data_IF_165708307795
#
_entry.id   IF_165708307795
#
_cell.length_a   1.000
_cell.length_b   1.000
_cell.length_c   1.000
_cell.angle_alpha   90.00
_cell.angle_beta   90.00
_cell.angle_gamma   90.00
#
_symmetry.space_group_name_H-M   'P 1'
#
loop_
_entity.id
_entity.type
_entity.pdbx_description
1 polymer ?
#
# COMPACT_ATOMS: atom_id res chain seq x y z
N UNK A 1 8.20 -7.10 23.95
CA UNK A 1 7.68 -7.30 22.75
C UNK A 1 8.49 -8.43 21.72
N UNK A 2 9.37 -7.73 21.16
CA UNK A 2 10.35 -7.93 19.84
C UNK A 2 10.58 -9.69 20.21
N UNK A 3 11.36 -9.62 21.26
CA UNK A 3 11.20 -11.01 21.77
C UNK A 3 10.30 -12.75 21.43
N UNK A 4 9.53 -12.24 21.89
CA UNK A 4 8.09 -13.08 21.90
C UNK A 4 7.52 -12.99 20.10
N UNK A 5 7.75 -12.00 19.43
CA UNK A 5 7.67 -11.59 18.18
C UNK A 5 8.81 -12.31 17.28
N UNK A 6 9.96 -12.52 17.28
CA UNK A 6 10.78 -13.16 17.12
C UNK A 6 10.74 -14.59 17.18
N UNK A 7 10.06 -15.20 18.58
CA UNK A 7 9.78 -16.64 18.64
C UNK A 7 8.51 -17.51 18.02
N UNK A 8 7.09 -16.64 17.70
CA UNK A 8 6.76 -16.28 16.75
C UNK A 8 7.37 -16.81 15.55
N UNK A 9 7.53 -15.78 14.93
CA UNK A 9 7.91 -15.71 13.46
C UNK A 9 8.89 -17.47 12.97
N UNK A 10 9.89 -17.23 14.23
CA UNK A 10 10.60 -18.46 13.68
C UNK A 10 9.86 -19.65 13.59
N UNK A 11 9.07 -20.28 14.70
CA UNK A 11 8.36 -21.33 14.91
C UNK A 11 6.96 -21.00 13.60
N UNK A 12 6.75 -20.10 13.37
CA UNK A 12 5.71 -20.28 12.31
C UNK A 12 5.83 -20.36 10.68
N UNK A 13 7.32 -19.72 10.69
CA UNK A 13 8.27 -19.53 9.36
C UNK A 13 8.81 -21.23 9.36
N UNK A 14 8.85 -21.86 10.45
CA UNK A 14 9.80 -23.15 10.36
C UNK A 14 8.40 -24.12 10.03
N UNK A 15 7.45 -24.16 10.29
CA UNK A 15 5.86 -24.87 10.21
C UNK A 15 5.78 -24.80 8.58
N UNK A 16 5.61 -23.57 8.22
CA UNK A 16 5.03 -22.76 6.94
C UNK A 16 6.57 -23.82 5.97
N UNK A 17 7.25 -23.59 6.27
CA UNK A 17 8.77 -24.02 5.19
C UNK A 17 8.49 -25.54 5.22
N UNK A 18 7.78 -25.91 6.28
CA UNK A 18 7.65 -27.70 6.13
C UNK A 18 7.26 -28.13 5.60
N UNK A 19 6.31 -27.31 5.24
CA UNK A 19 4.99 -28.11 4.32
C UNK A 19 4.97 -28.03 2.83
N UNK A 20 5.02 -28.89 1.96
CA UNK A 20 4.53 -28.98 0.63
C UNK A 20 3.52 -28.12 0.39
N UNK A 21 3.60 -28.18 -1.29
CA UNK A 21 3.35 -26.98 -1.96
C UNK A 21 1.70 -26.86 -1.95
N UNK A 22 1.03 -28.80 -1.99
CA UNK A 22 -0.24 -29.13 -1.57
C UNK A 22 -0.84 -28.99 -0.78
N UNK A 23 0.09 -29.02 0.55
CA UNK A 23 -0.83 -28.85 2.09
C UNK A 23 -0.21 -27.36 2.19
N UNK A 24 0.21 -26.60 1.29
CA UNK A 24 0.04 -25.00 1.43
C UNK A 24 -1.23 -24.36 0.63
N UNK A 25 -1.45 -24.96 -0.68
CA UNK A 25 -2.55 -24.66 -1.13
C UNK A 25 -3.88 -24.99 -0.10
N UNK A 26 -3.78 -26.27 -0.02
CA UNK A 26 -5.00 -26.97 0.88
C UNK A 26 -5.04 -25.56 1.77
N UNK A 27 -4.41 -25.55 2.82
CA UNK A 27 -4.21 -24.84 3.96
C UNK A 27 -5.13 -22.87 3.32
N UNK A 28 -4.69 -22.80 2.60
CA UNK A 28 -5.28 -21.54 2.19
C UNK A 28 -6.44 -21.65 1.15
N UNK A 29 -6.78 -22.40 0.70
CA UNK A 29 -8.08 -22.73 0.11
C UNK A 29 -9.40 -23.93 1.45
N UNK A 30 -8.80 -23.78 2.15
CA UNK A 30 -9.71 -24.11 3.42
C UNK A 30 -9.95 -23.00 4.34
N UNK A 31 -8.96 -22.53 4.11
CA UNK A 31 -9.50 -20.70 5.00
C UNK A 31 -10.61 -20.41 4.68
N UNK A 32 -11.93 -20.35 5.26
CA UNK A 32 -13.00 -19.19 4.82
C UNK A 32 -12.56 -17.54 4.07
N UNK A 33 -13.24 -17.63 2.88
CA UNK A 33 -13.09 -15.87 2.60
C UNK A 33 -13.58 -15.01 3.51
N UNK A 34 -12.93 -14.47 4.05
CA UNK A 34 -12.95 -13.05 5.25
C UNK A 34 -12.00 -11.91 4.30
N UNK A 35 -12.60 -11.49 3.53
CA UNK A 35 -12.50 -10.07 2.84
C UNK A 35 -11.35 -9.95 1.56
N UNK A 36 -12.46 -9.75 0.51
CA UNK A 36 -11.60 -9.15 -0.95
C UNK A 36 -11.16 -8.06 -0.56
N UNK A 37 -9.52 -8.08 -0.66
CA UNK A 37 -8.71 -6.84 -0.36
C UNK A 37 -8.20 -6.69 -1.63
N UNK A 38 -8.04 -5.11 -1.97
CA UNK A 38 -7.58 -4.10 -3.29
C UNK A 38 -6.33 -4.92 -3.78
N UNK A 39 -6.20 -5.31 -4.60
CA UNK A 39 -4.94 -6.24 -4.88
C UNK A 39 -4.45 -7.82 -4.67
N UNK A 40 -5.81 -8.30 -4.32
CA UNK A 40 -5.48 -9.86 -4.37
C UNK A 40 -6.56 -10.63 -3.32
N UNK A 41 -6.89 -11.88 -3.23
CA UNK A 41 -7.63 -12.65 -2.55
C UNK A 41 -6.67 -12.40 -1.18
N UNK A 42 -7.41 -12.81 -0.12
CA UNK A 42 -6.78 -12.63 1.30
C UNK A 42 -7.72 -13.61 2.65
N UNK A 43 -7.17 -14.27 3.14
CA UNK A 43 -7.73 -15.43 4.09
C UNK A 43 -7.03 -15.13 5.33
N UNK A 44 -7.41 -15.53 6.41
CA UNK A 44 -7.33 -15.86 7.93
C UNK A 44 -6.81 -17.29 7.74
N UNK A 45 -5.42 -17.43 8.35
CA UNK A 45 -4.74 -19.58 8.43
C UNK A 45 -4.94 -19.36 9.66
N UNK A 46 -4.86 -20.79 10.29
CA UNK A 46 -4.52 -20.93 11.62
C UNK A 46 -2.81 -21.69 11.82
N UNK A 47 -2.08 -21.61 11.87
CA UNK A 47 -0.63 -22.05 11.59
C UNK A 47 -0.45 -22.60 13.44
N UNK A 48 -0.42 -23.59 14.05
CA UNK A 48 0.19 -24.13 15.41
C UNK A 48 -0.86 -22.92 15.93
N UNK A 49 -2.20 -22.82 15.93
CA UNK A 49 -2.34 -21.97 17.08
C UNK A 49 -2.43 -20.49 17.31
N UNK A 50 -1.44 -19.79 16.08
CA UNK A 50 -1.18 -19.02 15.59
C UNK A 50 -2.12 -17.82 14.01
N UNK A 51 -2.99 -17.06 14.37
CA UNK A 51 -3.55 -15.85 13.55
C UNK A 51 -2.33 -15.73 12.24
N UNK A 52 -2.61 -16.70 11.00
CA UNK A 52 -1.68 -15.91 9.62
C UNK A 52 -2.82 -15.40 8.74
N UNK A 53 -2.26 -14.25 7.84
CA UNK A 53 -3.14 -13.15 7.23
C UNK A 53 -1.92 -13.96 5.86
N UNK A 54 -2.75 -14.61 4.99
CA UNK A 54 -2.12 -14.87 3.71
C UNK A 54 -3.33 -14.27 2.42
N UNK A 55 -1.94 -13.42 1.77
CA UNK A 55 -2.32 -12.62 0.65
C UNK A 55 -1.92 -13.68 -0.64
N UNK A 56 -3.02 -13.78 -1.45
CA UNK A 56 -2.58 -14.11 -3.30
C UNK A 56 -2.18 -13.08 -3.97
N UNK A 57 -1.38 -12.45 -4.31
CA UNK A 57 -0.88 -11.56 -5.52
C UNK A 57 -0.53 -12.83 -6.44
N UNK A 58 -1.74 -12.47 -7.99
CA UNK A 58 -1.28 -12.72 -8.71
C UNK A 58 0.09 -12.84 -9.86
N UNK A 59 0.38 -13.95 -10.03
CA UNK A 59 1.98 -13.99 -10.89
C UNK A 59 1.40 -14.63 -12.49
N UNK A 60 1.57 -13.61 -13.41
CA UNK A 60 1.27 -14.18 -14.86
C UNK A 60 2.81 -15.07 -15.34
N UNK A 61 2.54 -15.56 -16.37
CA UNK A 61 3.21 -16.98 -17.04
C UNK A 61 4.80 -15.84 -17.07
N UNK A 62 4.65 -14.60 -17.44
CA UNK A 62 6.07 -14.00 -17.59
C UNK A 62 6.82 -13.58 -16.28
N UNK A 63 5.91 -13.31 -15.44
CA UNK A 63 6.62 -13.16 -13.87
C UNK A 63 7.13 -14.95 -13.42
N UNK A 64 6.20 -15.53 -13.87
CA UNK A 64 6.72 -17.25 -13.52
C UNK A 64 7.90 -17.32 -13.95
N UNK A 65 8.27 -17.42 -15.38
CA UNK A 65 9.13 -17.51 -16.09
C UNK A 65 10.45 -16.70 -15.44
N UNK A 66 10.24 -15.51 -14.96
CA UNK A 66 11.65 -14.66 -13.82
C UNK A 66 11.35 -14.63 -12.31
N UNK A 67 11.67 -16.20 -11.62
CA UNK A 67 11.29 -15.93 -10.46
C UNK A 67 12.03 -15.07 -10.21
N UNK A 68 11.95 -14.43 -8.64
CA UNK A 68 12.46 -13.31 -8.06
C UNK A 68 12.83 -11.85 -8.74
N UNK A 69 12.87 -12.10 -9.89
CA UNK A 69 12.88 -10.42 -11.00
C UNK A 69 12.54 -9.42 -10.39
N UNK A 70 12.37 -7.91 -9.94
CA UNK A 70 12.19 -7.17 -9.46
C UNK A 70 12.16 -6.04 -10.71
N UNK A 71 12.31 -6.52 -11.98
CA UNK A 71 12.32 -5.89 -13.03
C UNK A 71 10.72 -5.82 -13.57
N UNK A 72 11.05 -4.38 -14.37
CA UNK A 72 8.74 -4.26 -15.42
C UNK A 72 9.42 -4.82 -16.28
N UNK A 73 8.68 -6.25 -16.06
CA UNK A 73 8.97 -6.76 -17.15
C UNK A 73 7.48 -6.95 -18.52
N UNK A 74 6.79 -5.57 -18.19
CA UNK A 74 5.67 -5.41 -18.99
C UNK A 74 5.91 -3.63 -19.68
N UNK A 75 7.34 -2.80 -19.29
CA UNK A 75 7.64 -1.69 -19.45
C UNK A 75 6.28 -0.79 -19.14
N UNK A 76 5.80 -0.93 -17.91
CA UNK A 76 4.53 -0.33 -17.73
C UNK A 76 5.30 0.91 -17.66
N UNK A 77 4.28 2.38 -17.93
CA UNK A 77 4.28 3.60 -17.42
C UNK A 77 4.61 3.56 -16.32
N UNK A 78 5.64 4.92 -15.84
CA UNK A 78 5.64 5.23 -14.40
C UNK A 78 4.67 5.94 -13.55
N UNK A 79 3.19 6.48 -13.94
CA UNK A 79 2.43 6.47 -13.97
C UNK A 79 1.78 5.10 -13.00
N UNK A 80 1.80 4.35 -13.31
CA UNK A 80 1.25 3.25 -12.59
C UNK A 80 1.66 2.88 -11.33
N UNK A 81 2.89 3.63 -11.16
CA UNK A 81 3.48 3.17 -9.71
C UNK A 81 2.76 4.01 -8.54
N UNK A 82 1.96 5.07 -8.73
CA UNK A 82 0.91 5.75 -7.58
C UNK A 82 0.11 4.97 -7.29
N UNK A 83 0.27 4.66 -6.30
CA UNK A 83 -1.12 3.93 -5.56
C UNK A 83 -2.71 4.64 -5.15
N UNK A 84 -2.32 6.01 -5.26
CA UNK A 84 -3.68 7.04 -5.79
C UNK A 84 -4.24 5.92 -6.94
N UNK A 85 -5.59 5.56 -6.59
CA UNK A 85 -6.17 4.62 -7.93
C UNK A 85 -6.60 6.06 -8.58
N UNK A 86 -6.05 6.38 -9.90
CA UNK A 86 -7.15 6.83 -11.18
C UNK A 86 -8.55 6.36 -10.87
N UNK A 87 -9.17 7.57 -10.52
CA UNK A 87 -10.70 7.34 -10.28
C UNK A 87 -11.49 6.35 -11.34
N UNK A 88 -10.82 5.58 -12.39
CA UNK A 88 -11.09 4.17 -12.60
C UNK A 88 -10.93 3.17 -12.11
N UNK A 89 -9.91 2.63 -11.23
CA UNK A 89 -9.42 1.85 -10.84
C UNK A 89 -10.97 1.20 -10.34
N UNK A 90 -11.37 1.05 -9.18
CA UNK A 90 -12.17 0.52 -8.45
C UNK A 90 -13.35 0.33 -9.00
N UNK A 91 -13.51 0.56 -10.25
CA UNK A 91 -15.04 -0.05 -10.66
C UNK A 91 -14.45 -1.01 -11.73
N UNK A 92 -13.57 -1.26 -11.89
CA UNK A 92 -13.07 -2.48 -12.73
C UNK A 92 -12.35 -3.77 -12.77
N UNK A 93 -12.65 -4.16 -10.89
CA UNK A 93 -12.41 -5.32 -10.69
C UNK A 93 -10.63 -5.71 -10.50
N UNK A 94 -9.70 -4.20 -10.92
CA UNK A 94 -8.43 -4.95 -10.79
C UNK A 94 -8.16 -3.20 -9.52
N UNK A 95 -6.97 -3.69 -8.68
CA UNK A 95 -6.41 -2.79 -7.79
C UNK A 95 -5.49 -2.15 -9.15
N UNK A 96 -5.36 -1.87 -10.11
CA UNK A 96 -4.57 -1.34 -10.84
C UNK A 96 -3.93 -2.77 -11.53
N UNK A 97 -2.67 -1.87 -12.54
CA UNK A 97 -2.01 -3.10 -13.18
C UNK A 97 -1.21 -4.02 -12.43
N UNK A 98 -0.97 -3.26 -11.49
CA UNK A 98 0.52 -3.48 -10.59
C UNK A 98 1.99 -3.71 -11.29
N UNK A 99 3.09 -3.51 -10.39
CA UNK A 99 4.19 -3.94 -11.51
C UNK A 99 4.53 -5.55 -11.68
N UNK A 100 4.39 -5.84 -10.53
CA UNK A 100 5.32 -6.93 -10.05
C UNK A 100 5.12 -7.81 -9.09
N UNK A 101 4.59 -8.77 -8.59
CA UNK A 101 4.56 -9.41 -7.72
C UNK A 101 5.72 -9.98 -6.94
N UNK A 102 6.94 -10.21 -7.46
CA UNK A 102 8.07 -10.16 -6.75
C UNK A 102 9.06 -8.82 -6.30
N UNK A 103 8.41 -7.62 -6.67
CA UNK A 103 8.44 -6.45 -5.67
C UNK A 103 7.97 -6.64 -4.56
N UNK A 104 6.70 -6.94 -4.66
CA UNK A 104 6.04 -6.90 -3.03
C UNK A 104 6.72 -8.18 -2.09
N UNK A 105 7.03 -8.40 -2.52
CA UNK A 105 7.82 -9.91 -1.82
C UNK A 105 8.84 -9.42 -1.54
N UNK A 106 9.93 -8.91 -2.30
CA UNK A 106 11.29 -8.18 -2.28
C UNK A 106 11.07 -7.47 -1.06
N UNK A 107 10.38 -6.15 -0.93
CA UNK A 107 9.55 -5.22 -0.09
C UNK A 107 9.29 -5.92 1.51
N UNK A 108 8.68 -7.01 1.26
CA UNK A 108 7.96 -7.60 2.38
C UNK A 108 9.28 -8.33 3.55
N UNK A 109 10.15 -8.42 1.98
CA UNK A 109 11.66 -9.15 3.09
C UNK A 109 12.05 -8.30 3.92
N UNK A 110 12.85 -7.24 3.00
CA UNK A 110 13.17 -5.80 3.38
C UNK A 110 12.49 -5.18 4.47
N UNK A 111 11.20 -5.27 4.73
CA UNK A 111 10.81 -4.82 6.56
C UNK A 111 10.91 -5.81 7.25
N UNK A 112 10.55 -6.77 7.02
CA UNK A 112 10.84 -7.90 7.97
C UNK A 112 11.86 -8.22 8.87
N UNK A 113 13.02 -7.84 7.84
CA UNK A 113 14.47 -8.11 8.24
C UNK A 113 14.95 -6.48 9.56
N UNK A 114 14.22 -5.30 8.69
CA UNK A 114 14.33 -4.36 9.81
C UNK A 114 13.61 -4.60 11.06
N UNK A 115 12.57 -5.39 11.24
CA UNK A 115 11.29 -5.43 12.37
C UNK A 115 12.41 -6.79 13.25
N UNK A 116 13.17 -7.95 12.27
CA UNK A 116 13.55 -8.72 13.07
C UNK A 116 15.17 -8.58 13.77
N UNK A 117 16.10 -7.26 13.06
CA UNK A 117 16.73 -6.47 13.87
C UNK A 117 16.41 -5.59 14.83
N UNK A 118 15.26 -5.31 15.26
CA UNK A 118 14.84 -4.20 16.28
C UNK A 118 14.83 -2.70 15.79
N UNK A 119 14.90 -2.85 14.47
CA UNK A 119 15.23 -1.22 14.09
C UNK A 119 13.50 -0.52 13.96
N UNK A 120 12.62 -1.68 13.75
CA UNK A 120 11.25 -0.55 14.09
C UNK A 120 10.33 -1.57 14.39
N UNK A 121 9.14 -1.63 14.46
CA UNK A 121 8.09 -2.51 14.92
C UNK A 121 6.98 -2.22 14.10
N UNK A 122 6.98 -0.95 13.15
CA UNK A 122 5.38 -0.72 12.71
C UNK A 122 5.52 -1.77 10.88
N UNK A 123 5.69 -2.73 10.75
CA UNK A 123 5.74 -3.61 9.42
C UNK A 123 4.72 -5.58 10.03
N UNK A 124 3.99 -5.42 9.47
CA UNK A 124 3.38 -7.31 9.72
C UNK A 124 5.31 -7.69 9.48
N UNK A 125 5.25 -9.05 9.70
CA UNK A 125 6.25 -10.10 9.61
C UNK A 125 5.67 -11.18 8.80
N UNK A 126 6.27 -10.83 7.56
CA UNK A 126 6.28 -11.75 6.57
C UNK A 126 6.81 -13.33 7.34
N UNK A 127 6.08 -14.23 7.48
CA UNK A 127 6.58 -15.42 8.28
C UNK A 127 6.92 -16.23 6.70
N UNK A 128 6.19 -16.92 5.70
CA UNK A 128 6.66 -17.29 4.33
C UNK A 128 6.01 -17.06 3.35
N UNK A 129 6.52 -17.43 2.10
CA UNK A 129 6.05 -16.93 0.68
C UNK A 129 6.37 -18.34 -0.12
N UNK A 130 4.75 -18.57 -0.99
CA UNK A 130 5.10 -19.27 -1.72
C UNK A 130 4.75 -19.33 -3.56
N UNK A 131 5.08 -19.73 -4.40
CA UNK A 131 4.50 -20.04 -5.57
C UNK A 131 3.33 -21.28 -5.64
N UNK A 132 1.98 -20.53 -5.63
CA UNK A 132 0.84 -21.74 -5.82
C UNK A 132 0.17 -21.86 -6.99
N UNK A 133 -0.43 -22.85 -7.58
CA UNK A 133 -1.41 -22.35 -8.43
C UNK A 133 -2.61 -22.63 -7.97
N UNK A 134 -3.29 -21.46 -8.97
CA UNK A 134 -4.70 -20.36 -8.73
C UNK A 134 -4.66 -19.35 -8.31
N UNK A 135 -5.67 -18.58 -8.31
CA UNK A 135 -5.40 -17.33 -8.22
C UNK A 135 -7.09 -16.62 -7.62
N UNK A 136 -7.08 -15.36 -6.84
CA UNK A 136 -8.30 -15.01 -6.68
C UNK A 136 -9.36 -15.10 -7.49
N UNK A 137 -10.90 -15.07 -7.57
CA UNK A 137 -11.64 -15.16 -8.40
C UNK A 137 -11.46 -13.53 -9.44
N UNK A 138 -11.14 -13.89 -10.54
CA UNK A 138 -10.97 -12.12 -11.07
C UNK A 138 -12.70 -11.80 -12.04
N UNK A 139 -13.46 -11.22 -11.28
CA UNK A 139 -14.48 -10.61 -12.01
C UNK A 139 -14.24 -9.66 -13.16
N UNK A 140 -13.28 -9.30 -13.55
CA UNK A 140 -13.17 -8.69 -14.64
C UNK A 140 -12.96 -8.92 -16.14
N UNK A 141 -14.04 -8.36 -17.40
CA UNK A 141 -13.68 -9.08 -18.09
C UNK A 141 -13.17 -8.15 -19.49
N UNK A 142 -13.12 -8.79 -20.76
CA UNK A 142 -12.77 -7.86 -21.43
C UNK A 142 -12.75 -6.61 -21.73
N UNK A 143 -14.45 -5.62 -21.55
CA UNK A 143 -14.80 -4.38 -21.43
C UNK A 143 -13.96 -3.60 -20.43
N UNK A 144 -13.66 -4.27 -19.12
CA UNK A 144 -13.02 -3.83 -18.00
C UNK A 144 -11.81 -3.74 -18.29
N UNK A 145 -10.79 -4.52 -18.87
CA UNK A 145 -9.58 -4.21 -19.68
C UNK A 145 -9.42 -2.90 -20.84
N UNK A 146 -10.14 -2.99 -21.40
CA UNK A 146 -10.23 -1.97 -22.71
C UNK A 146 -10.71 -0.54 -21.63
N UNK A 147 -11.41 -0.34 -20.85
CA UNK A 147 -11.80 0.99 -20.52
C UNK A 147 -10.62 0.82 -19.26
N UNK A 148 -10.10 0.41 -18.66
CA UNK A 148 -9.13 0.30 -18.00
C UNK A 148 -7.85 0.79 -18.68
N UNK A 149 -7.15 0.13 -19.83
CA UNK A 149 -6.45 1.16 -20.89
C UNK A 149 -6.80 2.36 -21.55
N UNK A 150 -7.68 2.15 -22.00
CA UNK A 150 -8.08 4.43 -22.49
C UNK A 150 -7.86 4.84 -21.10
N UNK A 151 -8.29 4.71 -20.12
CA UNK A 151 -7.76 5.52 -18.54
C UNK A 151 -6.29 5.77 -18.73
N UNK A 152 -5.72 4.52 -18.71
CA UNK A 152 -3.67 4.44 -19.05
C UNK A 152 -3.64 5.04 -20.12
N UNK A 153 -4.02 5.88 -21.18
CA UNK A 153 -3.60 7.01 -21.87
C UNK A 153 -2.99 5.63 -23.45
N UNK A 154 -3.85 4.34 -23.18
CA UNK A 154 -4.00 3.82 -24.48
C UNK A 154 -2.98 3.18 -24.15
N UNK A 155 -1.87 2.67 -23.30
CA UNK A 155 -0.89 1.91 -23.50
C UNK A 155 -0.87 0.11 -23.90
N UNK A 156 -0.12 0.10 -24.56
CA UNK A 156 -0.22 -1.05 -24.83
C UNK A 156 0.64 -1.97 -23.63
N UNK A 157 1.42 -1.51 -23.09
CA UNK A 157 2.11 -2.39 -21.78
C UNK A 157 0.95 -2.74 -20.82
N UNK A 158 0.25 -2.06 -20.32
CA UNK A 158 -0.50 -1.87 -19.78
C UNK A 158 -1.99 -3.17 -20.28
N UNK A 159 -2.51 -2.88 -21.70
CA UNK A 159 -3.24 -3.75 -22.08
C UNK A 159 -2.48 -5.29 -21.71
N UNK A 160 -1.16 -5.70 -22.24
CA UNK A 160 -0.26 -7.46 -22.11
C UNK A 160 -0.62 -7.41 -21.01
N UNK A 161 -0.56 -6.09 -19.62
CA UNK A 161 -0.26 -6.80 -18.40
C UNK A 161 -1.57 -7.39 -17.62
N UNK A 162 -2.77 -6.89 -18.10
CA UNK A 162 -4.32 -6.96 -17.79
C UNK A 162 -4.55 -8.16 -18.02
N UNK A 163 -4.47 -8.43 -19.52
CA UNK A 163 -4.76 -9.55 -20.65
C UNK A 163 -3.57 -11.02 -19.67
N UNK A 164 -2.61 -10.64 -19.39
CA UNK A 164 -1.84 -11.75 -19.18
C UNK A 164 -2.22 -11.74 -17.25
N UNK A 165 -2.78 -11.28 -16.41
CA UNK A 165 -3.58 -10.98 -15.62
C UNK A 165 -4.55 -11.68 -15.32
N UNK A 166 -5.63 -12.48 -16.02
CA UNK A 166 -6.56 -12.39 -16.37
C UNK A 166 -6.73 -14.30 -16.73
N UNK A 167 -4.86 -14.18 -17.37
CA UNK A 167 -5.28 -15.79 -17.74
C UNK A 167 -4.50 -16.23 -16.39
N UNK A 168 -3.73 -15.82 -15.46
CA UNK A 168 -2.96 -16.13 -14.61
C UNK A 168 -3.13 -17.23 -14.06
N UNK A 169 -2.43 -18.21 -13.66
CA UNK A 169 -2.78 -19.67 -13.36
C UNK A 169 -2.22 -19.77 -12.13
N UNK A 170 -0.93 -18.63 -11.30
CA UNK A 170 -0.38 -18.89 -10.28
C UNK A 170 -0.75 -17.82 -9.71
N UNK A 171 -0.71 -18.05 -8.30
CA UNK A 171 -0.14 -16.77 -7.18
C UNK A 171 0.73 -17.04 -6.50
N UNK A 172 1.28 -15.47 -6.01
CA UNK A 172 2.31 -15.61 -5.11
C UNK A 172 1.50 -15.62 -3.76
N UNK A 173 2.63 -16.65 -2.61
CA UNK A 173 0.88 -16.35 -1.22
C UNK A 173 1.96 -15.88 -0.34
N UNK A 174 1.74 -15.06 0.18
CA UNK A 174 2.95 -13.97 1.16
C UNK A 174 1.81 -14.44 2.62
N UNK A 175 2.31 -15.19 3.71
CA UNK A 175 1.99 -15.21 4.94
C UNK A 175 2.75 -14.88 5.70
N UNK A 176 2.21 -13.46 5.98
CA UNK A 176 2.21 -12.49 7.08
C UNK A 176 1.69 -12.40 8.17
N UNK A 177 2.13 -11.54 9.26
CA UNK A 177 1.58 -11.69 10.73
C UNK A 177 0.38 -10.86 10.87
N UNK A 178 -0.50 -11.71 11.19
CA UNK A 178 -1.68 -10.75 11.37
C UNK A 178 -2.30 -10.23 12.23
N UNK A 179 -2.60 -8.46 11.80
CA UNK A 179 -2.80 -8.05 12.23
C UNK A 179 -4.37 -7.54 12.57
N UNK A 180 -4.55 -7.31 13.67
CA UNK A 180 -6.53 -7.81 13.85
C UNK A 180 -7.42 -6.08 13.41
N UNK A 181 -6.95 -5.33 13.46
CA UNK A 181 -7.84 -3.76 13.54
C UNK A 181 -7.38 -3.35 12.19
N UNK A 182 -8.64 -2.57 11.53
CA UNK A 182 -7.69 -1.65 10.51
C UNK A 182 -7.73 -0.20 11.12
N UNK A 183 -6.62 0.11 10.39
CA UNK A 183 -6.42 1.63 11.02
C UNK A 183 -7.77 2.79 11.29
N UNK A 184 -8.26 2.50 9.70
CA UNK A 184 -8.93 4.20 9.34
C UNK A 184 -9.92 3.30 11.01
N UNK A 185 -10.85 2.76 11.43
CA UNK A 185 -11.40 2.50 12.19
C UNK A 185 -11.07 3.06 13.74
N UNK A 186 -10.06 2.73 13.97
CA UNK A 186 -9.44 3.27 15.27
C UNK A 186 -8.86 4.43 15.06
N UNK A 187 -8.96 5.09 14.03
CA UNK A 187 -8.97 6.74 14.32
C UNK A 187 -9.74 7.20 13.88
N UNK A 188 -10.56 7.17 13.95
CA UNK A 188 -12.37 7.41 14.15
C UNK A 188 -12.44 7.57 15.73
N UNK A 189 -11.93 7.21 16.59
CA UNK A 189 -11.78 7.09 18.30
C UNK A 189 -10.70 7.88 18.54
N UNK A 190 -11.22 9.09 19.11
CA UNK A 190 -10.65 10.48 19.94
C UNK A 190 -9.49 11.06 18.57
N UNK A 191 -9.61 11.52 17.88
CA UNK A 191 -9.36 12.05 16.56
C UNK A 191 -8.34 12.67 17.33
N UNK A 192 -8.54 13.97 18.23
CA UNK A 192 -7.68 14.94 18.75
C UNK A 192 -7.04 14.58 19.67
N UNK A 193 -7.31 13.43 20.76
CA UNK A 193 -6.04 13.14 21.61
C UNK A 193 -5.04 12.11 21.16
N UNK A 194 -5.52 11.45 19.98
CA UNK A 194 -4.70 10.72 18.87
C UNK A 194 -3.74 11.22 18.02
N UNK A 195 -3.92 12.56 17.66
CA UNK A 195 -3.02 13.38 16.70
C UNK A 195 -1.51 13.26 16.89
N UNK A 196 -1.10 13.32 18.03
CA UNK A 196 0.55 13.21 18.02
C UNK A 196 1.13 11.72 18.29
N UNK A 197 0.25 11.21 18.56
CA UNK A 197 0.72 9.42 18.86
C UNK A 197 0.45 9.36 17.31
N UNK A 198 -0.56 9.54 16.18
CA UNK A 198 -0.70 9.12 14.84
C UNK A 198 0.91 10.07 14.12
N UNK A 199 0.54 11.30 14.24
CA UNK A 199 1.66 11.81 13.77
C UNK A 199 3.39 10.85 14.00
N UNK A 200 3.86 11.00 15.35
CA UNK A 200 4.51 10.16 15.58
C UNK A 200 5.24 8.70 14.41
N UNK A 201 3.77 7.92 14.71
CA UNK A 201 3.95 6.65 14.35
C UNK A 201 3.76 6.60 12.76
N UNK A 202 3.91 7.76 12.36
CA UNK A 202 3.59 7.87 10.40
C UNK A 202 4.97 8.29 10.15
N UNK A 203 5.67 8.94 11.02
CA UNK A 203 6.85 9.56 11.11
C UNK A 203 7.90 8.91 11.10
N UNK A 204 7.72 7.48 12.04
CA UNK A 204 8.92 6.37 12.15
C UNK A 204 8.66 5.40 10.67
N UNK A 205 7.77 5.43 10.60
CA UNK A 205 7.26 4.29 9.21
C UNK A 205 8.11 5.18 8.17
N UNK A 206 7.64 6.38 8.00
CA UNK A 206 8.60 7.03 6.61
C UNK A 206 10.03 6.88 6.73
N UNK A 207 10.14 7.01 8.37
CA UNK A 207 11.98 7.31 7.92
C UNK A 207 12.42 6.35 8.05
N UNK A 208 11.93 4.97 8.94
CA UNK A 208 12.30 3.85 8.11
C UNK A 208 12.44 3.71 6.46
N UNK A 209 11.76 3.37 5.85
CA UNK A 209 11.61 3.45 4.41
C UNK A 209 11.94 3.88 3.58
N UNK A 210 12.69 5.42 4.13
CA UNK A 210 13.89 6.17 3.43
C UNK A 210 15.17 5.44 4.26
N UNK A 211 15.21 5.17 5.09
CA UNK A 211 16.97 4.28 5.52
C UNK A 211 17.10 3.18 5.08
N UNK A 212 16.00 2.74 4.52
CA UNK A 212 15.90 1.38 3.52
C UNK A 212 15.83 1.54 2.55
N UNK A 213 15.81 2.80 1.92
CA UNK A 213 15.83 3.40 0.38
C UNK A 213 14.82 2.53 -0.62
N UNK A 214 13.83 2.04 0.49
CA UNK A 214 12.85 1.37 -0.15
C UNK A 214 11.14 2.73 -0.31
N UNK A 215 10.70 3.11 -1.42
CA UNK A 215 9.48 3.29 -2.03
C UNK A 215 8.35 3.08 -1.60
N UNK A 216 7.21 2.92 -1.12
CA UNK A 216 6.12 2.08 -1.08
C UNK A 216 5.05 2.86 -2.03
N UNK A 217 4.75 4.42 -2.00
CA UNK A 217 4.17 4.87 -3.13
C UNK A 217 2.76 5.00 -3.04
N UNK A 218 1.93 3.75 -1.87
CA UNK A 218 0.89 3.78 -1.56
C UNK A 218 0.46 3.86 0.06
N UNK A 219 0.73 4.69 0.67
CA UNK A 219 0.78 4.70 2.27
C UNK A 219 -0.52 5.70 2.43
N UNK A 220 -1.49 4.45 2.66
CA UNK A 220 -3.34 5.38 3.05
C UNK A 220 -3.40 4.54 3.79
N UNK A 221 -4.44 5.28 4.82
CA UNK A 221 -4.68 4.15 6.35
C UNK A 221 -5.51 2.63 5.79
N UNK A 222 -6.06 3.02 4.71
CA UNK A 222 -6.39 1.27 3.81
C UNK A 222 -5.49 0.60 3.99
N UNK A 223 -4.40 0.69 3.62
CA UNK A 223 -3.16 -0.17 3.15
C UNK A 223 -2.84 -0.28 4.70
N UNK A 224 -3.18 0.32 6.27
CA UNK A 224 -2.45 -0.01 7.34
C UNK A 224 -3.60 -0.50 8.48
N UNK A 225 -2.89 -1.26 9.18
CA UNK A 225 -3.59 -2.20 10.30
C UNK A 225 -3.11 -1.50 12.05
N UNK A 226 -4.07 -1.88 12.80
CA UNK A 226 -3.33 -1.71 13.97
C UNK A 226 -3.82 -2.64 15.41
N UNK A 227 -3.03 -3.12 16.44
CA UNK A 227 -3.43 -3.94 17.52
C UNK A 227 -4.23 -2.94 18.71
N UNK A 228 -4.56 -1.48 18.17
CA UNK A 228 -4.89 -0.86 19.12
C UNK A 228 -4.03 0.29 19.92
N UNK A 229 -2.77 -0.20 19.91
CA UNK A 229 -1.49 0.69 20.07
C UNK A 229 -0.90 1.51 19.11
N UNK A 230 -0.47 0.50 17.85
CA UNK A 230 0.34 1.16 16.78
C UNK A 230 -0.28 0.98 15.37
N UNK A 231 -0.09 1.63 14.72
CA UNK A 231 -0.12 1.28 13.10
C UNK A 231 0.87 0.44 12.36
N UNK A 232 0.63 -0.42 11.70
CA UNK A 232 1.48 -1.21 10.78
C UNK A 232 1.27 -1.00 9.43
N UNK A 233 1.93 -0.50 8.87
CA UNK A 233 2.12 -0.60 7.32
C UNK A 233 2.11 -2.34 5.93
N UNK A 234 1.29 -2.40 5.68
CA UNK A 234 1.09 -3.74 5.52
C UNK A 234 0.51 -4.27 4.10
N UNK A 235 0.83 -3.18 3.08
CA UNK A 235 0.34 -3.30 1.76
C UNK A 235 1.83 -2.99 0.76
N UNK A 236 2.52 -3.60 0.41
CA UNK A 236 3.48 -3.28 -0.45
C UNK A 236 3.47 -3.85 -2.05
N UNK A 237 1.94 -3.84 -2.67
CA UNK A 237 1.77 -3.71 -3.89
C UNK A 237 2.39 -2.95 -5.07
N UNK A 238 2.85 -1.36 -4.73
CA UNK A 238 3.12 -0.93 -5.36
C UNK A 238 4.89 -0.36 -5.08
N UNK A 239 5.69 -1.10 -4.06
CA UNK A 239 6.80 -1.02 -3.65
C UNK A 239 8.02 -0.65 -4.70
N UNK A 240 8.87 0.08 -4.85
CA UNK A 240 10.58 0.03 -5.68
C UNK A 240 11.20 0.47 -5.03
N UNK A 241 12.68 0.13 -5.25
CA UNK A 241 13.27 0.59 -4.76
C UNK A 241 14.72 0.92 -5.89
N UNK A 242 15.61 1.56 -5.61
CA UNK A 242 16.93 2.01 -6.37
C UNK A 242 17.54 0.83 -6.65
N UNK A 243 17.68 -0.11 -5.47
CA UNK A 243 18.25 -1.33 -5.32
C UNK A 243 17.46 -2.40 -6.57
N UNK A 244 16.08 -2.36 -6.78
CA UNK A 244 16.05 -3.29 -7.66
C UNK A 244 16.54 -3.19 -8.54
N UNK A 245 16.70 -4.17 -9.50
CA UNK A 245 16.35 -4.24 -10.78
C UNK A 245 15.61 -3.31 -12.31
N UNK A 246 15.77 -2.33 -11.75
CA UNK A 246 14.99 -1.12 -12.37
C UNK A 246 15.85 -0.50 -14.09
N UNK A 247 14.90 -0.35 -15.08
CA UNK A 247 15.11 0.63 -16.13
C UNK A 247 16.07 1.77 -15.58
N UNK A 248 16.36 3.23 -16.91
CA UNK A 248 16.84 3.93 -16.13
C UNK A 248 15.60 4.58 -16.12
N UNK A 249 14.52 5.03 -16.60
CA UNK A 249 13.38 5.55 -16.86
C UNK A 249 12.85 5.61 -15.21
N UNK A 250 12.66 4.15 -14.66
CA UNK A 250 12.74 3.82 -13.51
C UNK A 250 13.85 4.33 -12.29
N UNK A 251 14.67 4.47 -12.46
CA UNK A 251 15.87 4.90 -11.71
C UNK A 251 15.81 6.31 -11.11
N UNK A 252 15.37 7.38 -12.52
CA UNK A 252 14.86 8.59 -12.72
C UNK A 252 13.53 8.48 -11.81
N UNK A 253 12.41 8.16 -11.93
CA UNK A 253 11.42 7.99 -11.34
C UNK A 253 11.44 7.88 -9.72
N UNK A 254 12.34 6.74 -8.80
CA UNK A 254 12.81 6.45 -7.54
C UNK A 254 13.56 7.75 -7.30
N UNK A 255 14.42 8.58 -7.89
CA UNK A 255 14.83 9.12 -7.49
C UNK A 255 14.24 10.47 -7.28
N UNK A 256 13.75 10.74 -8.19
CA UNK A 256 13.01 12.06 -8.13
C UNK A 256 11.79 11.95 -7.11
N UNK A 257 11.00 10.73 -6.54
CA UNK A 257 9.95 10.03 -5.40
C UNK A 257 10.88 9.89 -4.16
N UNK A 258 11.86 10.30 -4.18
CA UNK A 258 12.52 10.00 -2.49
C UNK A 258 11.89 10.36 -1.18
N UNK A 259 11.05 11.77 -1.20
CA UNK A 259 10.49 12.19 -0.64
C UNK A 259 8.94 11.93 -0.20
N UNK A 260 8.13 11.27 -1.48
CA UNK A 260 7.31 10.35 -1.85
C UNK A 260 5.91 9.97 -0.57
N UNK A 261 6.80 9.03 -0.14
CA UNK A 261 5.82 8.36 1.19
C UNK A 261 5.87 9.51 2.14
N UNK A 262 7.23 10.54 2.50
CA UNK A 262 6.84 11.31 4.15
C UNK A 262 5.92 12.32 3.33
N UNK A 263 5.82 13.12 2.35
CA UNK A 263 4.74 13.56 2.03
C UNK A 263 3.79 13.85 1.57
N UNK A 264 2.93 12.17 1.03
CA UNK A 264 1.90 11.28 0.90
C UNK A 264 1.38 10.98 2.89
N UNK A 265 2.12 10.51 3.62
CA UNK A 265 1.79 10.38 4.78
C UNK A 265 1.62 12.13 5.80
N UNK A 266 2.39 13.11 5.70
CA UNK A 266 2.26 14.56 6.12
C UNK A 266 0.36 14.79 5.35
N UNK A 267 0.00 14.56 4.44
CA UNK A 267 -1.27 14.98 2.97
C UNK A 267 -2.47 14.07 3.87
N UNK A 268 -2.06 12.90 4.46
CA UNK A 268 -2.99 11.64 4.87
C UNK A 268 -3.38 12.09 6.20
N UNK A 269 -2.57 12.69 7.03
CA UNK A 269 -2.86 13.21 8.58
C UNK A 269 -3.10 14.57 8.46
N UNK A 270 -3.15 15.38 7.55
CA UNK A 270 -3.47 16.54 7.54
C UNK A 270 -4.92 16.66 7.11
N UNK A 271 -5.13 15.49 5.81
CA UNK A 271 -6.94 15.15 5.60
C UNK A 271 -7.52 14.63 6.73
N UNK A 272 -6.99 13.75 7.57
CA UNK A 272 -7.61 12.97 8.48
C UNK A 272 -8.03 14.18 9.16
N UNK A 273 -7.25 14.91 10.08
CA UNK A 273 -7.26 15.99 11.06
C UNK A 273 -8.79 17.09 10.47
N UNK A 274 -8.71 17.06 9.21
CA UNK A 274 -9.48 18.25 8.81
C UNK A 274 -10.99 17.55 8.73
N UNK A 275 -11.21 16.36 8.36
CA UNK A 275 -12.49 15.88 8.39
C UNK A 275 -12.73 15.67 9.46
N UNK A 276 -12.15 15.06 10.88
CA UNK A 276 -12.20 13.99 12.05
C UNK A 276 -12.41 14.98 13.18
N UNK A 277 -11.66 16.27 13.25
CA UNK A 277 -11.94 17.47 14.29
C UNK A 277 -12.03 18.32 13.77
N UNK A 278 -12.12 18.99 12.41
CA UNK A 278 -12.50 20.35 11.86
C UNK A 278 -13.67 20.72 11.06
N UNK A 279 -14.77 18.38 11.12
CA UNK A 279 -15.99 18.72 10.10
C UNK A 279 -15.96 18.81 8.39
N UNK A 280 -14.68 19.10 8.08
CA UNK A 280 -14.57 19.27 6.65
C UNK A 280 -15.19 18.12 6.10
N UNK A 281 -16.25 18.10 4.98
CA UNK A 281 -16.83 17.29 4.55
C UNK A 281 -15.87 16.40 2.91
N UNK A 282 -15.81 15.09 3.19
CA UNK A 282 -15.27 14.69 1.99
C UNK A 282 -16.13 15.18 0.83
N UNK A 283 -15.79 15.69 -0.55
CA UNK A 283 -16.61 16.11 -1.34
C UNK A 283 -16.88 15.11 -1.96
N UNK A 284 -18.03 15.20 -2.50
CA UNK A 284 -18.73 14.24 -3.89
C UNK A 284 -17.88 14.46 -5.16
N UNK A 285 -17.51 13.38 -6.18
CA UNK A 285 -17.08 13.54 -7.44
C UNK A 285 -17.73 14.82 -8.21
N UNK A 286 -16.59 15.43 -8.64
CA UNK A 286 -17.40 16.83 -9.37
C UNK A 286 -17.21 18.27 -8.76
N UNK A 287 -17.63 18.40 -7.06
CA UNK A 287 -17.66 19.04 -6.64
C UNK A 287 -16.35 19.75 -5.73
N UNK A 288 -16.50 21.43 -5.54
CA UNK A 288 -15.17 21.72 -5.07
C UNK A 288 -14.83 21.12 -3.94
N UNK A 289 -13.60 21.24 -3.94
CA UNK A 289 -12.88 20.05 -3.39
C UNK A 289 -13.05 21.00 -1.46
N UNK A 290 -13.67 20.60 -0.68
CA UNK A 290 -13.92 21.43 0.57
C UNK A 290 -12.64 21.29 0.90
N UNK A 291 -12.07 19.84 1.14
CA UNK A 291 -10.48 19.62 2.28
C UNK A 291 -9.37 20.51 1.44
N UNK A 292 -9.49 20.33 0.23
CA UNK A 292 -8.20 21.08 -0.59
C UNK A 292 -8.03 22.16 -0.31
N UNK A 293 -9.27 23.21 0.12
CA UNK A 293 -9.62 24.53 0.14
C UNK A 293 -9.03 24.60 1.79
N UNK A 294 -9.51 24.06 2.44
CA UNK A 294 -9.11 23.98 3.79
C UNK A 294 -7.65 23.67 4.26
N UNK A 295 -7.11 22.87 3.41
CA UNK A 295 -5.59 22.40 3.62
C UNK A 295 -5.40 24.03 2.77
N UNK A 296 -5.22 24.41 1.82
CA UNK A 296 -4.20 25.53 1.53
C UNK A 296 -4.91 27.02 2.44
N UNK A 297 -5.97 27.02 2.76
CA UNK A 297 -5.75 28.19 3.55
C UNK A 297 -5.10 27.80 5.33
N UNK A 298 -4.86 26.94 5.74
CA UNK A 298 -3.96 25.99 6.53
C UNK A 298 -2.66 26.30 6.15
N UNK A 299 -2.10 26.13 5.04
CA UNK A 299 -0.82 26.23 4.59
C UNK A 299 -0.83 28.06 4.38
N UNK A 300 -1.35 28.71 3.93
CA UNK A 300 -1.55 29.87 4.01
C UNK A 300 -1.25 30.96 6.01
N UNK A 301 -1.79 29.69 6.88
CA UNK A 301 -1.14 30.01 8.05
C UNK A 301 -2.44 30.25 8.45
N UNK A 302 -4.15 29.96 7.79
CA UNK A 302 -5.19 30.40 8.83
C UNK A 302 -5.79 29.00 9.43
N UNK A 303 -4.94 28.76 10.15
CA UNK A 303 -5.26 27.71 11.45
C UNK A 303 -6.58 28.30 12.05
N UNK A 304 -7.86 27.17 12.38
CA UNK A 304 -9.04 27.77 12.92
C UNK A 304 -9.05 27.84 14.20
N UNK A 305 -9.25 28.92 14.66
CA UNK A 305 -9.71 28.78 16.40
C UNK A 305 -10.10 28.31 17.41
N UNK A 306 -10.06 27.65 18.18
CA UNK A 306 -10.24 26.44 18.93
C UNK A 306 -9.89 25.47 18.70
N UNK A 307 -9.27 25.01 17.98
CA UNK A 307 -8.34 23.34 17.61
C UNK A 307 -7.62 23.08 18.80
N UNK A 308 -7.42 21.81 19.49
CA UNK A 308 -6.92 21.43 20.77
C UNK A 308 -5.34 21.69 20.36
N UNK A 309 -4.84 21.96 20.78
CA UNK A 309 -2.98 22.40 20.47
C UNK A 309 -2.63 21.50 19.84
N UNK A 310 -2.16 20.62 20.08
CA UNK A 310 -1.71 19.27 19.59
C UNK A 310 -2.23 19.61 17.58
N UNK A 311 -3.71 19.54 17.51
CA UNK A 311 -4.10 19.50 16.19
C UNK A 311 -3.67 20.96 15.21
N UNK A 312 -3.92 21.72 16.34
CA UNK A 312 -3.02 23.32 15.33
C UNK A 312 -1.61 22.93 15.36
N UNK A 313 -0.70 22.54 16.11
CA UNK A 313 0.66 22.04 15.75
C UNK A 313 0.79 21.23 14.36
N UNK A 314 -0.15 20.83 14.28
CA UNK A 314 0.56 19.43 13.13
C UNK A 314 0.06 20.12 12.18
N UNK A 315 -1.46 20.86 11.70
CA UNK A 315 -1.61 21.52 10.69
C UNK A 315 -0.77 22.72 10.37
N UNK A 316 -0.83 23.51 11.24
CA UNK A 316 0.65 24.07 10.67
C UNK A 316 1.90 23.88 10.43
N UNK A 317 2.56 22.40 10.60
CA UNK A 317 3.64 22.02 10.59
C UNK A 317 3.53 21.39 8.95
N UNK A 318 2.38 20.40 9.14
CA UNK A 318 2.10 19.74 7.34
C UNK A 318 1.13 20.22 6.74
N UNK A 319 0.27 21.13 6.72
CA UNK A 319 -0.60 21.71 5.70
C UNK A 319 0.14 22.39 4.56
N UNK A 320 1.06 22.98 4.32
CA UNK A 320 1.96 23.58 3.46
C UNK A 320 2.13 22.25 2.43
N UNK A 321 2.98 21.31 3.34
CA UNK A 321 3.04 20.00 2.31
C UNK A 321 1.98 19.10 1.49
N UNK A 322 0.92 19.38 2.82
CA UNK A 322 -0.48 18.63 2.68
C UNK A 322 -1.01 19.41 1.20
N UNK A 323 -1.22 20.72 0.92
CA UNK A 323 -0.85 21.36 -0.09
C UNK A 323 -0.61 21.10 -1.45
N UNK A 324 0.58 20.88 -1.58
CA UNK A 324 1.63 20.66 -2.82
C UNK A 324 1.36 19.25 -3.54
N UNK A 325 1.46 18.39 -2.30
CA UNK A 325 0.83 16.73 -2.39
C UNK A 325 -0.44 16.42 -2.86
N UNK A 326 -1.40 17.34 -2.20
CA UNK A 326 -3.04 17.68 -2.79
C UNK A 326 -2.90 18.15 -3.98
N UNK A 327 -2.23 19.13 -4.25
CA UNK A 327 -2.09 19.33 -6.22
C UNK A 327 -1.55 18.34 -7.00
N UNK A 328 -0.67 17.96 -7.08
CA UNK A 328 -0.18 16.82 -7.73
C UNK A 328 -0.90 15.54 -7.84
N UNK A 329 -1.69 14.84 -7.11
CA UNK A 329 -2.57 13.78 -7.29
C UNK A 329 -3.73 14.56 -7.59
N UNK A 330 -4.66 15.73 -7.41
CA UNK A 330 -5.57 16.19 -8.06
C UNK A 330 -5.13 16.75 -10.06
N UNK A 331 -4.13 16.74 -10.37
CA UNK A 331 -3.21 16.79 -11.54
C UNK A 331 -3.50 15.73 -11.82
N UNK A 332 -2.93 14.37 -11.37
CA UNK A 332 -2.80 13.04 -11.81
C UNK A 332 -4.50 12.55 -12.02
N UNK A 333 -4.72 12.85 -11.79
CA UNK A 333 -6.55 12.25 -11.44
C UNK A 333 -7.37 13.09 -12.33
N UNK A 334 -7.26 14.26 -12.85
CA UNK A 334 -7.15 15.14 -13.66
C UNK A 334 -7.23 14.80 -15.01
N UNK A 335 -6.40 13.62 -14.90
CA UNK A 335 -5.85 12.83 -16.19
C UNK A 335 -4.43 13.21 -16.88
N UNK A 336 -3.92 14.59 -15.95
CA UNK A 336 -2.39 14.67 -16.00
C UNK A 336 -1.64 13.99 -15.97
N UNK A 337 -1.08 12.53 -16.60
CA UNK A 337 -0.69 11.48 -16.44
C UNK A 337 1.22 11.85 -16.75
N UNK A 338 1.39 12.88 -16.90
CA UNK A 338 2.17 13.67 -17.17
C UNK A 338 2.96 14.16 -15.87
N UNK A 339 2.02 14.15 -14.93
CA UNK A 339 1.95 15.21 -13.78
C UNK A 339 3.62 14.65 -13.09
N UNK A 340 4.45 15.30 -12.69
CA UNK A 340 5.71 14.50 -11.99
C UNK A 340 5.26 15.20 -10.20
N UNK A 341 5.62 14.17 -9.76
CA UNK A 341 5.84 14.56 -8.27
C UNK A 341 7.37 15.70 -7.85
N UNK A 342 7.34 16.51 -7.46
CA UNK A 342 8.32 17.70 -7.22
C UNK A 342 8.09 18.59 -5.53
#
# INVERSE_FOLDING_TARGET
>A
MLTARRARYTRVSDFLASRSDLALAALVGDGGVDEVGVGGGSVIVDVDGVQVFAKRVLLTDRELAHPRSTANLFGLPMFCQYGFGLPTFPQYGFGGPGLNGWRELAANMIVTDGVLAGETESFPLLYHWRVLPGGPPITAGPADVEAAVAALDGSSAVRARLEALLIASHSLVLFSEYIPYPAADWLQEDPAGKAELVERQLSEIVTFLRGRELLHLDGHFGNMRTDGERIYLADFGLATSPRFDLSAAERDFAERNATHDADCVAMRLVHWLATATCGVPVSAAGAPDARAEFVRRCADGHIPDGLPPAVAGILTRHAPTAARTGSFYRRLFSGDLQAQYR
#
